data_IF_063857841358
#
_entry.id   IF_063857841358
#
_cell.length_a   1.000
_cell.length_b   1.000
_cell.length_c   1.000
_cell.angle_alpha   90.00
_cell.angle_beta   90.00
_cell.angle_gamma   90.00
#
_symmetry.space_group_name_H-M   'P 1'
#
loop_
_entity.id
_entity.type
_entity.pdbx_description
1 polymer ?
#
# COMPACT_ATOMS: atom_id res chain seq x y z
N UNK A 1 -18.76 -1.55 10.56
CA UNK A 1 -17.76 -2.61 10.41
C UNK A 1 -16.59 -1.52 9.49
N UNK A 2 -15.25 -1.91 9.78
CA UNK A 2 -14.08 -1.48 9.01
C UNK A 2 -14.17 -2.18 7.84
N UNK A 3 -13.60 -1.19 6.57
CA UNK A 3 -13.13 -1.69 5.30
C UNK A 3 -11.64 -1.97 5.44
N UNK A 4 -11.25 -3.68 5.18
CA UNK A 4 -9.85 -4.09 5.91
C UNK A 4 -9.36 -4.43 4.65
N UNK A 5 -8.35 -3.45 4.21
CA UNK A 5 -7.46 -3.82 2.88
C UNK A 5 -5.65 -4.18 3.45
N UNK A 6 -5.81 -5.47 2.58
CA UNK A 6 -4.69 -6.38 2.93
C UNK A 6 -3.64 -5.69 1.66
N UNK A 7 -2.39 -5.41 1.96
CA UNK A 7 -1.18 -5.31 1.27
C UNK A 7 -0.82 -6.44 1.11
N UNK A 8 -0.65 -7.32 0.12
CA UNK A 8 -0.40 -8.76 -0.22
C UNK A 8 0.75 -8.53 -1.55
N UNK A 9 2.08 -9.19 -1.37
CA UNK A 9 2.57 -9.76 -2.47
C UNK A 9 3.81 -11.03 -1.92
N UNK A 10 4.08 -12.34 -2.49
CA UNK A 10 4.49 -13.00 -2.19
C UNK A 10 6.34 -12.23 -2.27
N UNK A 11 6.32 -11.50 -3.33
CA UNK A 11 7.83 -10.80 -3.23
C UNK A 11 8.16 -9.63 -2.03
N UNK A 12 8.95 -10.13 -1.86
CA UNK A 12 9.76 -9.19 -0.97
C UNK A 12 10.19 -7.88 -1.25
N UNK A 13 10.05 -6.52 -0.80
CA UNK A 13 10.84 -5.83 -1.29
C UNK A 13 9.96 -4.49 -2.36
N UNK A 14 8.60 -5.47 -2.54
CA UNK A 14 7.56 -4.12 -3.74
C UNK A 14 7.03 -3.53 -2.38
N UNK A 15 6.91 -2.98 -1.62
CA UNK A 15 6.51 -1.87 -1.40
C UNK A 15 5.20 -1.78 -0.37
N UNK A 16 5.03 -2.76 -0.06
CA UNK A 16 3.80 -3.06 1.02
C UNK A 16 3.81 -2.68 1.99
N UNK A 17 4.84 -2.56 3.53
CA UNK A 17 4.80 -1.58 4.12
C UNK A 17 4.68 0.11 3.96
N UNK A 18 5.43 0.36 2.84
CA UNK A 18 5.45 1.59 1.97
C UNK A 18 4.06 2.23 2.09
N UNK A 19 3.10 1.54 1.31
CA UNK A 19 1.56 1.56 0.50
C UNK A 19 0.81 1.62 2.49
N UNK A 20 0.90 0.85 3.25
CA UNK A 20 0.11 0.45 3.77
C UNK A 20 0.85 2.01 5.04
N UNK A 21 1.81 2.63 5.25
CA UNK A 21 2.21 3.67 5.58
C UNK A 21 1.34 5.10 5.20
N UNK A 22 1.47 5.20 3.67
CA UNK A 22 1.49 6.14 2.83
C UNK A 22 -0.10 6.06 2.62
N UNK A 23 -1.21 4.95 2.42
CA UNK A 23 -2.44 5.10 2.23
C UNK A 23 -3.12 5.39 3.87
N UNK A 24 -2.54 4.79 4.75
CA UNK A 24 -3.09 5.03 5.93
C UNK A 24 -2.90 6.90 6.44
N UNK A 25 -1.66 7.25 5.91
CA UNK A 25 -1.48 8.52 6.25
C UNK A 25 -2.84 9.79 5.57
N UNK A 26 -3.31 9.39 3.89
CA UNK A 26 -3.57 9.93 3.43
C UNK A 26 -4.80 9.56 3.86
N UNK A 27 -5.80 8.72 4.13
CA UNK A 27 -6.97 8.41 4.77
C UNK A 27 -7.16 9.12 5.56
N UNK A 28 -6.37 8.78 6.71
CA UNK A 28 -6.17 9.33 8.47
C UNK A 28 -6.32 10.45 7.80
N UNK A 29 -5.62 11.71 6.96
CA UNK A 29 -5.55 12.90 7.13
C UNK A 29 -7.05 13.25 6.21
N UNK A 30 -7.63 12.87 5.46
CA UNK A 30 -8.70 13.65 4.39
C UNK A 30 -10.32 12.87 5.76
N UNK A 31 -10.10 11.44 6.42
CA UNK A 31 -11.27 11.47 7.26
C UNK A 31 -10.91 12.26 8.51
N UNK A 32 -9.64 11.89 9.00
CA UNK A 32 -9.62 12.82 10.76
C UNK A 32 -10.06 11.62 12.02
N UNK A 33 -10.33 12.33 12.53
CA UNK A 33 -10.61 11.70 13.95
C UNK A 33 -12.40 11.53 14.10
N UNK A 34 -12.71 10.26 14.25
CA UNK A 34 -14.53 10.14 14.39
C UNK A 34 -14.96 11.00 15.45
N UNK A 35 -16.27 12.20 15.47
CA UNK A 35 -16.58 13.28 15.86
C UNK A 35 -17.22 12.23 17.61
N UNK A 36 -17.30 11.08 17.33
CA UNK A 36 -18.42 10.52 18.69
C UNK A 36 -17.25 9.85 19.37
N UNK A 37 -15.80 9.00 19.16
CA UNK A 37 -15.06 8.56 19.51
C UNK A 37 -13.93 9.28 20.02
N UNK A 38 -13.67 10.36 18.89
CA UNK A 38 -12.12 11.33 19.81
C UNK A 38 -11.24 10.19 18.60
N UNK A 39 -11.30 9.42 18.51
CA UNK A 39 -10.04 8.05 17.97
C UNK A 39 -9.68 8.76 16.45
N UNK A 40 -8.51 8.11 15.99
CA UNK A 40 -8.43 8.39 14.49
C UNK A 40 -9.33 7.47 13.50
N UNK A 41 -10.09 7.69 12.44
CA UNK A 41 -11.03 6.87 11.52
C UNK A 41 -10.44 6.07 10.75
N UNK A 42 -8.81 5.49 11.13
CA UNK A 42 -7.65 4.39 9.72
C UNK A 42 -7.03 3.70 11.18
N UNK A 43 -6.66 2.74 10.85
CA UNK A 43 -5.57 1.74 11.49
C UNK A 43 -4.47 1.28 10.71
N UNK A 44 -3.22 0.92 11.22
CA UNK A 44 -2.59 0.49 10.17
C UNK A 44 -1.74 -0.80 11.17
N UNK A 45 -2.30 -2.00 10.58
CA UNK A 45 -1.65 -3.46 11.15
C UNK A 45 -0.14 -3.24 10.73
N UNK A 46 1.24 -4.23 11.30
CA UNK A 46 1.97 -4.57 10.69
C UNK A 46 1.32 -6.08 11.25
N UNK A 47 1.44 -7.09 10.42
CA UNK A 47 1.64 -8.56 10.64
C UNK A 47 3.21 -9.21 10.23
N UNK A 48 3.62 -8.04 9.24
CA UNK A 48 5.36 -8.62 9.00
C UNK A 48 5.94 -8.80 10.42
N UNK A 49 6.55 -9.84 10.83
CA UNK A 49 7.49 -10.18 11.57
C UNK A 49 8.78 -9.89 11.53
N UNK A 50 9.10 -9.13 10.55
CA UNK A 50 10.60 -8.69 10.26
C UNK A 50 10.36 -6.74 10.56
N UNK A 51 9.13 -6.41 11.20
CA UNK A 51 9.19 -5.15 11.02
C UNK A 51 9.14 -3.78 10.67
N UNK A 52 9.40 -4.12 9.31
CA UNK A 52 10.05 -2.90 8.87
C UNK A 52 8.88 -1.40 8.78
N UNK A 53 7.59 -1.69 8.89
CA UNK A 53 6.35 -0.68 9.52
C UNK A 53 6.42 -0.15 10.86
N UNK A 54 6.86 -1.29 11.92
CA UNK A 54 6.93 -0.90 13.09
C UNK A 54 8.29 -0.10 13.53
N UNK A 55 9.50 -0.29 13.13
CA UNK A 55 10.26 0.53 12.68
C UNK A 55 10.84 2.10 12.34
N UNK A 56 9.53 2.27 10.98
CA UNK A 56 9.27 3.53 10.62
C UNK A 56 8.54 4.10 11.51
N UNK A 57 7.03 3.76 11.88
CA UNK A 57 6.20 4.15 12.77
C UNK A 57 6.57 4.65 14.71
N UNK A 58 7.07 3.97 14.82
CA UNK A 58 8.33 4.41 16.42
C UNK A 58 8.74 6.03 16.03
N UNK A 59 9.24 6.55 14.43
CA UNK A 59 9.56 7.62 14.35
C UNK A 59 8.95 8.99 13.84
N UNK A 60 7.75 8.35 13.46
CA UNK A 60 6.71 9.21 12.92
C UNK A 60 5.83 10.05 14.38
N UNK A 61 5.82 11.31 14.49
CA UNK A 61 5.48 11.91 15.65
C UNK A 61 3.73 11.88 15.60
N UNK A 62 3.61 12.65 14.19
CA UNK A 62 1.99 13.03 14.45
C UNK A 62 1.50 12.26 12.84
N UNK A 63 0.79 10.93 13.48
CA UNK A 63 0.67 9.80 12.73
C UNK A 63 -1.30 10.03 12.47
N UNK A 64 -1.88 10.56 11.50
CA UNK A 64 -3.72 10.77 10.86
C UNK A 64 -4.10 9.29 11.42
N UNK A 65 -3.14 8.03 12.16
CA UNK A 65 -3.85 6.77 11.98
C UNK A 65 -3.36 5.96 13.59
N UNK A 66 -4.14 5.39 13.98
CA UNK A 66 -3.40 4.14 15.07
C UNK A 66 -2.37 3.26 14.30
N UNK A 67 -1.45 2.87 14.74
CA UNK A 67 -0.76 1.71 14.96
C UNK A 67 -0.56 1.21 15.53
N UNK A 68 -0.53 -0.72 14.99
CA UNK A 68 -0.32 -1.90 15.98
C UNK A 68 0.26 -2.85 15.23
N UNK A 69 1.20 -3.13 16.03
CA UNK A 69 2.31 -4.37 15.25
C UNK A 69 1.98 -5.43 16.40
N UNK A 70 1.83 -6.60 15.10
CA UNK A 70 1.14 -8.02 15.84
C UNK A 70 3.03 -8.22 15.79
N UNK A 71 3.13 -9.20 17.30
CA UNK A 71 4.65 -9.49 17.93
C UNK A 71 4.42 -10.80 18.20
N UNK A 72 2.93 -11.06 18.56
CA UNK A 72 3.06 -12.79 19.19
C UNK A 72 1.80 -13.83 18.59
N UNK A 73 2.44 -15.13 19.06
CA UNK A 73 1.44 -16.09 18.36
C UNK A 73 0.30 -16.31 18.78
N UNK A 74 -0.29 -15.56 19.85
CA UNK A 74 -1.68 -15.87 20.44
C UNK A 74 -2.28 -14.17 19.47
N UNK A 75 -1.98 -13.91 18.97
CA UNK A 75 -2.37 -12.20 18.32
C UNK A 75 -3.49 -12.68 17.19
N UNK A 76 -3.46 -14.30 16.84
CA UNK A 76 -4.43 -14.95 15.86
C UNK A 76 -5.60 -14.48 16.48
N UNK A 77 -6.41 -14.59 17.62
CA UNK A 77 -7.80 -13.97 18.08
C UNK A 77 -7.67 -12.75 17.65
N UNK A 78 -6.81 -11.49 18.14
CA UNK A 78 -6.77 -10.13 17.32
C UNK A 78 -7.34 -9.98 16.26
N UNK A 79 -6.92 -10.90 14.92
CA UNK A 79 -6.87 -10.95 13.65
C UNK A 79 -8.39 -11.01 13.70
N UNK A 80 -9.09 -11.68 14.06
CA UNK A 80 -10.75 -11.80 13.55
C UNK A 80 -11.33 -11.06 14.37
N UNK A 81 -10.70 -10.16 15.70
CA UNK A 81 -11.39 -9.34 15.99
C UNK A 81 -11.48 -7.66 15.06
N UNK A 82 -10.74 -7.53 14.26
CA UNK A 82 -10.40 -6.63 13.71
C UNK A 82 -11.77 -5.77 13.28
N UNK A 83 -12.86 -6.83 12.41
CA UNK A 83 -13.84 -6.53 12.17
C UNK A 83 -14.90 -5.54 13.15
N UNK A 84 -14.33 -5.81 14.45
CA UNK A 84 -15.06 -4.99 15.79
C UNK A 84 -14.53 -3.68 15.47
N UNK A 85 -14.06 -3.53 15.60
CA UNK A 85 -12.45 -2.55 15.62
C UNK A 85 -13.53 -0.97 15.27
N UNK A 86 -13.36 -0.16 15.94
CA UNK A 86 -14.26 1.39 15.71
C UNK A 86 -13.38 1.91 14.62
N UNK A 87 -12.84 1.45 13.70
CA UNK A 87 -12.30 2.36 12.66
C UNK A 87 -13.26 2.01 11.12
N UNK A 88 -13.18 3.42 9.99
CA UNK A 88 -13.55 3.50 9.27
C UNK A 88 -12.71 2.22 7.51
N UNK A 89 -11.30 2.37 8.25
CA UNK A 89 -10.34 1.75 7.11
C UNK A 89 -9.07 0.85 8.15
N UNK A 90 -8.73 0.04 7.91
CA UNK A 90 -7.67 -1.17 8.27
C UNK A 90 -6.79 -1.27 7.07
N UNK A 91 -5.33 -0.53 7.05
CA UNK A 91 -4.67 -1.10 6.36
C UNK A 91 -3.64 -2.19 6.65
N UNK A 92 -3.65 -3.08 6.59
CA UNK A 92 -2.77 -4.54 6.56
C UNK A 92 -1.92 -4.44 6.31
N UNK A 93 -0.62 -4.46 6.95
CA UNK A 93 0.68 -4.90 6.18
C UNK A 93 1.26 -6.70 6.38
N UNK A 94 1.34 -7.27 5.35
CA UNK A 94 1.28 -8.26 5.53
C UNK A 94 2.84 -9.12 5.34
N UNK A 95 2.70 -10.36 6.24
CA UNK A 95 4.48 -10.44 5.82
C UNK A 95 4.74 -11.02 4.05
N UNK A 96 5.82 -10.78 3.73
CA UNK A 96 6.60 -11.06 2.41
C UNK A 96 6.57 -12.41 2.04
N UNK A 97 6.29 -13.36 2.75
CA UNK A 97 6.17 -14.91 2.91
C UNK A 97 4.90 -15.74 2.62
N UNK A 98 4.27 -16.51 1.41
CA UNK A 98 3.16 -17.02 1.37
C UNK A 98 3.57 -18.59 1.10
N UNK A 99 3.42 -19.56 1.94
CA UNK A 99 3.80 -20.83 1.94
C UNK A 99 2.48 -21.45 1.13
N UNK A 100 3.00 -21.99 0.17
CA UNK A 100 2.70 -22.89 -1.20
C UNK A 100 3.20 -24.28 -0.89
N UNK A 101 2.60 -25.08 -1.29
CA UNK A 101 2.58 -26.27 -1.52
C UNK A 101 2.93 -26.91 -3.38
N UNK A 102 3.58 -27.72 -3.15
CA UNK A 102 4.04 -28.30 -4.95
C UNK A 102 3.06 -27.75 -5.95
N UNK A 103 1.53 -27.73 -5.25
CA UNK A 103 0.33 -27.68 -6.66
C UNK A 103 0.28 -26.26 -6.55
N UNK A 104 1.06 -25.20 -5.42
CA UNK A 104 0.38 -23.89 -5.08
C UNK A 104 -0.55 -23.01 -4.52
N UNK A 105 -0.83 -24.35 -3.77
CA UNK A 105 -1.98 -24.30 -2.94
C UNK A 105 -1.63 -23.34 -1.87
N UNK A 106 -2.34 -23.10 -0.78
CA UNK A 106 -2.09 -21.98 0.10
C UNK A 106 -2.12 -23.29 1.34
N UNK A 107 -0.50 -23.29 1.60
CA UNK A 107 -0.44 -24.72 2.45
C UNK A 107 0.40 -24.35 4.23
N UNK A 108 0.64 -25.30 4.48
CA UNK A 108 1.47 -25.39 6.04
C UNK A 108 0.77 -24.78 7.30
N UNK A 109 1.36 -25.63 8.53
CA UNK A 109 1.07 -25.22 9.69
C UNK A 109 1.51 -24.10 10.86
N UNK A 110 2.55 -23.70 9.74
CA UNK A 110 3.56 -22.51 10.90
C UNK A 110 2.43 -21.57 11.12
N UNK A 111 3.00 -20.63 11.96
CA UNK A 111 2.25 -19.59 12.78
C UNK A 111 2.18 -18.19 11.80
N UNK A 112 3.09 -18.47 10.63
CA UNK A 112 3.01 -17.38 9.38
C UNK A 112 1.98 -17.91 8.34
N UNK A 113 1.70 -19.29 8.56
CA UNK A 113 0.85 -19.65 7.05
C UNK A 113 -0.59 -19.73 7.74
N UNK A 114 -0.92 -19.92 9.69
CA UNK A 114 -2.08 -19.43 10.36
C UNK A 114 -2.51 -18.26 9.88
N UNK A 115 -1.26 -17.15 10.56
CA UNK A 115 -1.89 -15.74 10.86
C UNK A 115 -2.32 -15.55 9.37
N UNK A 116 -1.57 -15.66 8.02
CA UNK A 116 -1.58 -15.62 6.64
C UNK A 116 -3.36 -15.63 6.11
N UNK A 117 -3.64 -16.78 6.61
CA UNK A 117 -5.47 -17.52 6.42
C UNK A 117 -6.10 -16.58 7.14
N UNK A 118 -5.89 -15.87 8.44
CA UNK A 118 -6.60 -15.26 9.13
C UNK A 118 -6.92 -14.20 8.47
N UNK A 119 -5.30 -13.18 8.13
CA UNK A 119 -6.12 -12.14 7.40
C UNK A 119 -6.55 -12.44 6.05
N UNK A 120 -6.58 -13.30 5.34
CA UNK A 120 -7.45 -13.32 4.32
C UNK A 120 -8.91 -13.32 4.73
N UNK A 121 -9.38 -14.16 5.91
CA UNK A 121 -10.36 -14.43 6.31
C UNK A 121 -11.31 -13.02 6.36
N UNK A 122 -10.42 -12.49 7.16
CA UNK A 122 -11.08 -11.07 7.42
C UNK A 122 -10.92 -9.97 6.59
N UNK A 123 -9.81 -9.69 5.27
CA UNK A 123 -10.08 -9.01 4.51
C UNK A 123 -11.27 -9.04 3.24
N UNK A 124 -11.58 -7.40 3.16
CA UNK A 124 -12.70 -7.36 2.28
C UNK A 124 -12.00 -7.01 0.68
N UNK A 125 -10.87 -6.58 0.46
CA UNK A 125 -10.28 -6.44 -0.52
C UNK A 125 -7.89 -6.67 -0.54
N UNK A 126 -7.30 -6.81 -1.63
CA UNK A 126 -6.02 -7.12 -1.85
C UNK A 126 -5.41 -5.81 -2.59
N UNK A 127 -4.77 -5.24 -2.00
CA UNK A 127 -3.80 -4.46 -2.81
C UNK A 127 -2.42 -4.85 -2.85
N UNK A 128 -2.15 -5.24 -4.29
CA UNK A 128 -1.20 -6.01 -4.71
C UNK A 128 -0.06 -4.94 -5.19
N UNK A 129 1.07 -4.57 -4.74
CA UNK A 129 1.70 -3.73 -5.61
C UNK A 129 2.52 -4.77 -6.37
N UNK A 130 3.33 -4.44 -7.38
CA UNK A 130 3.52 -4.97 -8.63
C UNK A 130 4.74 -4.23 -8.92
N UNK A 131 5.97 -4.33 -8.83
CA UNK A 131 7.78 -3.96 -9.19
C UNK A 131 7.37 -4.02 -11.03
N UNK A 132 8.15 -3.16 -11.68
CA UNK A 132 8.46 -3.21 -13.13
C UNK A 132 9.74 -4.12 -13.08
N UNK A 133 10.29 -4.78 -12.09
CA UNK A 133 11.44 -5.45 -12.48
C UNK A 133 10.70 -6.84 -12.83
N UNK A 134 11.10 -7.70 -14.15
CA UNK A 134 10.40 -8.96 -14.51
C UNK A 134 10.28 -10.32 -13.19
N UNK A 135 11.54 -10.03 -12.40
CA UNK A 135 11.89 -10.97 -11.65
C UNK A 135 10.82 -10.65 -10.37
N UNK A 136 9.77 -10.07 -10.11
CA UNK A 136 8.92 -9.62 -9.22
C UNK A 136 7.30 -10.57 -10.17
N UNK A 137 7.01 -10.29 -11.51
CA UNK A 137 5.59 -11.10 -12.19
C UNK A 137 5.63 -12.13 -11.68
N UNK A 138 6.28 -13.46 -11.56
CA UNK A 138 6.35 -14.90 -11.48
C UNK A 138 5.60 -14.89 -9.55
N UNK A 139 6.53 -14.34 -8.91
CA UNK A 139 5.58 -14.33 -7.51
C UNK A 139 4.43 -13.45 -7.33
N UNK A 140 3.82 -12.08 -8.51
CA UNK A 140 3.02 -11.66 -8.07
C UNK A 140 1.99 -12.52 -8.78
N UNK A 141 2.11 -13.12 -10.16
CA UNK A 141 1.37 -14.10 -10.63
C UNK A 141 0.89 -15.39 -9.57
N UNK A 142 2.02 -16.01 -9.08
CA UNK A 142 1.38 -16.74 -7.32
C UNK A 142 0.30 -16.47 -6.69
N UNK A 143 0.97 -14.93 -6.06
CA UNK A 143 -0.24 -14.46 -5.27
C UNK A 143 -1.44 -14.48 -5.54
N UNK A 144 -1.59 -13.90 -7.02
CA UNK A 144 -3.18 -13.23 -7.17
C UNK A 144 -3.73 -14.97 -7.83
N UNK A 145 -3.02 -15.66 -8.75
CA UNK A 145 -3.49 -16.72 -9.53
C UNK A 145 -3.80 -17.73 -8.38
N UNK A 146 -2.89 -18.35 -7.54
CA UNK A 146 -2.81 -19.77 -6.74
C UNK A 146 -3.19 -18.72 -5.06
N UNK A 147 -3.57 -17.55 -4.90
CA UNK A 147 -4.25 -17.39 -3.72
C UNK A 147 -5.20 -16.80 -3.60
N UNK A 148 -5.69 -15.54 -4.08
CA UNK A 148 -6.12 -14.02 -4.33
C UNK A 148 -7.38 -14.92 -5.01
N UNK A 149 -7.73 -15.44 -6.37
CA UNK A 149 -9.03 -16.01 -6.87
C UNK A 149 -9.23 -17.05 -6.59
N UNK A 150 -8.42 -17.87 -5.96
CA UNK A 150 -8.91 -19.47 -5.16
C UNK A 150 -10.14 -19.07 -4.12
N UNK A 151 -9.28 -18.18 -2.99
CA UNK A 151 -9.96 -17.42 -2.25
C UNK A 151 -11.59 -17.04 -2.51
N UNK A 152 -11.14 -16.25 -3.84
CA UNK A 152 -12.60 -15.01 -4.02
C UNK A 152 -12.17 -13.90 -3.66
N UNK A 153 -11.31 -13.39 -3.07
CA UNK A 153 -10.97 -12.47 -2.21
C UNK A 153 -10.71 -11.47 -3.77
N UNK A 154 -11.78 -9.95 -3.83
CA UNK A 154 -10.86 -8.89 -4.42
C UNK A 154 -9.89 -8.12 -4.03
N UNK A 155 -9.48 -8.08 -5.58
CA UNK A 155 -7.94 -7.57 -5.43
C UNK A 155 -8.29 -6.31 -6.90
N UNK A 156 -6.54 -5.67 -6.48
CA UNK A 156 -6.37 -4.02 -7.76
C UNK A 156 -4.80 -4.69 -7.31
N UNK A 157 -3.94 -4.56 -8.83
CA UNK A 157 -2.45 -4.54 -8.87
C UNK A 157 -2.42 -2.93 -9.13
N UNK A 158 -1.08 -2.52 -8.66
CA UNK A 158 -0.88 -1.35 -8.36
C UNK A 158 0.62 -1.27 -9.22
N UNK A 159 0.56 -1.24 -9.90
CA UNK A 159 2.52 -0.47 -10.49
C UNK A 159 3.00 0.01 -9.55
N UNK A 160 4.58 0.02 -9.20
CA UNK A 160 4.98 0.26 -8.40
C UNK A 160 6.74 0.55 -8.46
N UNK A 161 7.54 1.65 -8.08
CA UNK A 161 8.94 1.57 -8.19
C UNK A 161 9.27 1.61 -9.45
N UNK A 162 8.77 2.60 -10.23
CA UNK A 162 9.20 2.71 -11.90
C UNK A 162 9.67 3.84 -11.84
N UNK A 163 10.93 4.14 -12.55
CA UNK A 163 12.06 5.18 -12.42
C UNK A 163 11.25 6.21 -13.48
N UNK A 164 11.08 7.87 -12.94
CA UNK A 164 10.73 8.51 -13.65
C UNK A 164 11.91 9.07 -15.52
N UNK A 165 12.72 9.23 -14.69
CA UNK A 165 13.95 9.67 -15.51
C UNK A 165 14.19 8.28 -16.56
N UNK A 166 13.94 7.16 -16.68
CA UNK A 166 13.70 6.00 -17.76
C UNK A 166 13.07 6.18 -19.04
N UNK A 167 12.24 7.13 -18.84
CA UNK A 167 11.58 7.84 -19.94
C UNK A 167 12.27 8.59 -20.83
N UNK A 168 12.07 8.13 -22.18
CA UNK A 168 12.20 8.99 -23.33
C UNK A 168 10.80 9.62 -24.00
N UNK A 169 11.01 10.55 -24.46
CA UNK A 169 10.31 11.46 -25.29
C UNK A 169 9.49 10.48 -26.46
N UNK A 170 10.56 9.68 -27.32
CA UNK A 170 9.80 8.66 -28.39
C UNK A 170 9.07 7.36 -27.60
N UNK A 171 9.60 6.42 -26.27
CA UNK A 171 8.67 5.20 -25.71
C UNK A 171 8.10 5.72 -24.79
N UNK A 172 8.25 6.53 -24.27
CA UNK A 172 7.30 6.58 -23.10
C UNK A 172 8.09 6.14 -21.66
N UNK A 173 7.38 5.53 -21.34
CA UNK A 173 8.33 5.12 -19.29
C UNK A 173 8.55 3.10 -20.13
N UNK A 174 9.37 2.88 -20.66
CA UNK A 174 8.93 1.30 -21.15
C UNK A 174 9.30 0.10 -20.04
N UNK A 175 9.75 0.44 -19.11
CA UNK A 175 9.51 -0.59 -18.17
C UNK A 175 7.76 -0.65 -17.72
N UNK A 176 7.49 0.59 -17.06
CA UNK A 176 6.40 0.67 -16.66
C UNK A 176 4.96 0.43 -17.44
N UNK A 177 5.09 0.34 -18.63
CA UNK A 177 4.34 0.44 -19.92
C UNK A 177 4.35 -1.32 -20.09
N UNK A 178 5.41 -1.96 -20.14
CA UNK A 178 5.65 -3.33 -20.15
C UNK A 178 5.40 -4.22 -19.02
N UNK A 179 5.30 -3.24 -17.89
CA UNK A 179 4.42 -3.89 -16.43
C UNK A 179 2.75 -4.00 -16.46
N UNK A 180 2.48 -2.87 -17.34
CA UNK A 180 1.18 -2.85 -17.47
C UNK A 180 0.23 -3.31 -18.69
N UNK A 181 1.06 -3.56 -19.35
CA UNK A 181 0.50 -4.43 -20.59
C UNK A 181 0.70 -5.78 -20.29
N UNK A 182 1.63 -6.16 -19.29
CA UNK A 182 1.83 -7.72 -19.00
C UNK A 182 0.33 -8.29 -17.77
N UNK A 183 0.15 -7.18 -16.80
CA UNK A 183 -0.87 -6.97 -15.48
C UNK A 183 -2.18 -7.23 -16.54
N UNK A 184 -2.25 -5.84 -18.15
CA UNK A 184 -3.27 -6.09 -18.85
C UNK A 184 -3.37 -7.56 -19.54
N UNK A 185 -2.56 -8.02 -20.15
CA UNK A 185 -2.44 -9.50 -20.51
C UNK A 185 -3.18 -10.94 -20.01
N UNK A 186 -2.80 -10.59 -18.33
CA UNK A 186 -3.43 -11.72 -16.78
C UNK A 186 -5.00 -11.41 -17.01
N UNK A 187 -5.24 -10.55 -17.51
CA UNK A 187 -7.14 -9.58 -17.46
C UNK A 187 -7.12 -9.73 -15.75
N UNK A 188 -6.03 -8.69 -15.29
CA UNK A 188 -6.24 -8.82 -13.81
C UNK A 188 -6.21 -7.29 -13.78
N UNK A 189 -7.47 -6.94 -12.07
CA UNK A 189 -8.24 -5.53 -12.33
C UNK A 189 -6.65 -4.87 -12.05
N UNK A 190 -6.37 -3.53 -12.58
CA UNK A 190 -5.67 -2.52 -12.13
C UNK A 190 -5.91 -1.38 -11.60
N UNK A 191 -5.12 -0.47 -10.98
CA UNK A 191 -4.87 0.87 -10.90
C UNK A 191 -4.52 1.61 -12.50
N UNK A 192 -5.24 2.64 -13.23
CA UNK A 192 -4.58 4.16 -13.52
C UNK A 192 -3.18 4.64 -13.01
N UNK A 193 -3.40 5.26 -11.92
CA UNK A 193 -2.27 5.42 -10.62
C UNK A 193 -1.53 4.61 -10.80
N UNK A 194 -0.48 4.91 -10.73
CA UNK A 194 1.09 4.16 -10.49
C UNK A 194 1.77 4.67 -9.65
N UNK A 195 2.66 4.17 -9.06
CA UNK A 195 3.73 4.80 -7.52
C UNK A 195 5.13 4.59 -8.36
N UNK A 196 5.67 5.98 -8.02
CA UNK A 196 6.99 6.28 -9.05
C UNK A 196 7.78 5.83 -7.76
N UNK A 197 9.08 5.62 -8.51
CA UNK A 197 10.27 5.58 -7.68
C UNK A 197 10.84 6.94 -6.94
N UNK A 198 10.62 7.16 -5.67
CA UNK A 198 11.39 8.71 -5.51
C UNK A 198 12.10 8.22 -3.78
N UNK A 199 13.55 8.95 -3.93
CA UNK A 199 14.43 8.73 -3.09
C UNK A 199 13.87 9.10 -1.64
N UNK A 200 12.63 9.94 -1.59
CA UNK A 200 12.28 10.52 -0.49
C UNK A 200 11.14 9.24 0.16
N UNK A 201 10.38 8.29 -0.80
CA UNK A 201 9.86 6.89 0.21
C UNK A 201 10.91 5.85 0.36
N UNK A 202 11.99 5.98 -0.42
CA UNK A 202 12.96 4.94 0.62
C UNK A 202 13.73 5.49 2.02
N UNK A 203 14.10 7.12 2.18
CA UNK A 203 14.19 8.03 3.29
C UNK A 203 13.40 8.20 4.42
N UNK A 204 11.94 8.03 3.79
CA UNK A 204 10.75 8.40 5.17
C UNK A 204 11.15 7.43 5.82
N UNK A 205 10.96 6.57 6.12
CA UNK A 205 11.24 5.77 7.30
C UNK A 205 12.76 6.24 8.14
N UNK A 206 13.46 6.67 7.74
CA UNK A 206 14.65 7.21 8.63
C UNK A 206 14.43 8.07 9.31
N UNK A 207 13.17 8.85 8.75
CA UNK A 207 13.21 10.19 9.03
C UNK A 207 11.88 10.86 9.95
N UNK A 208 10.64 9.85 9.49
CA UNK A 208 10.14 9.34 10.52
C UNK A 208 8.90 10.22 9.86
N UNK A 209 8.84 10.12 8.55
CA UNK A 209 7.99 11.28 7.44
C UNK A 209 6.57 10.19 6.81
N UNK A 210 6.05 10.26 6.56
CA UNK A 210 4.74 10.24 5.84
C UNK A 210 4.46 11.06 4.64
N UNK A 211 3.82 10.62 3.25
CA UNK A 211 4.05 11.25 2.39
C UNK A 211 2.65 12.78 2.88
N UNK A 212 2.06 13.08 3.39
CA UNK A 212 0.70 14.21 3.88
C UNK A 212 1.72 15.13 4.16
N UNK A 213 3.30 14.65 5.14
CA UNK A 213 4.60 15.54 5.53
C UNK A 213 5.69 16.04 4.62
N UNK A 214 5.28 15.51 3.63
CA UNK A 214 6.23 16.14 2.42
C UNK A 214 5.79 17.69 1.69
N UNK A 215 6.49 18.25 1.77
CA UNK A 215 6.08 20.05 1.54
C UNK A 215 7.85 20.26 0.94
N UNK A 216 8.94 20.00 1.07
CA UNK A 216 9.86 20.70 0.99
C UNK A 216 10.47 21.28 -0.62
N UNK A 217 9.94 20.02 -1.71
CA UNK A 217 10.32 20.48 -2.71
C UNK A 217 9.57 19.79 -3.56
N UNK A 218 9.66 20.29 -5.52
CA UNK A 218 8.80 19.51 -6.27
C UNK A 218 8.85 17.74 -6.24
N UNK A 219 9.80 17.19 -5.95
CA UNK A 219 9.99 15.35 -5.94
C UNK A 219 9.24 15.34 -5.03
N UNK A 220 9.38 15.66 -3.27
CA UNK A 220 8.42 15.35 -2.39
C UNK A 220 6.86 15.63 -2.66
N UNK A 221 6.99 16.25 -3.41
CA UNK A 221 4.93 16.86 -3.73
C UNK A 221 4.43 16.11 -5.36
N UNK A 222 5.31 15.55 -5.70
CA UNK A 222 5.19 14.35 -6.79
C UNK A 222 5.02 13.13 -6.24
N UNK A 223 6.18 12.99 -5.26
CA UNK A 223 5.68 11.67 -4.57
C UNK A 223 4.49 11.28 -3.79
N UNK A 224 4.07 12.73 -3.04
CA UNK A 224 2.76 12.61 -2.29
C UNK A 224 1.61 12.26 -3.16
N UNK A 225 1.41 13.33 -4.29
CA UNK A 225 0.74 13.27 -5.46
C UNK A 225 0.33 11.59 -5.85
N UNK A 226 1.35 10.66 -5.78
CA UNK A 226 1.02 9.35 -6.09
C UNK A 226 -0.05 8.95 -5.16
N UNK A 227 0.68 8.93 -4.00
CA UNK A 227 -0.50 8.12 -3.18
C UNK A 227 -1.84 9.05 -2.95
N UNK A 228 -2.01 10.47 -3.31
CA UNK A 228 -3.19 10.79 -3.02
C UNK A 228 -4.36 10.16 -4.42
N UNK A 229 -3.64 10.33 -5.84
CA UNK A 229 -3.55 9.84 -7.10
C UNK A 229 -4.60 8.25 -6.67
N UNK A 230 -4.14 7.69 -5.62
CA UNK A 230 -4.52 6.29 -6.09
C UNK A 230 -5.60 6.56 -4.97
N UNK A 231 -5.13 6.75 -3.65
CA UNK A 231 -6.00 6.93 -2.42
C UNK A 231 -7.91 7.53 -3.50
N UNK A 232 -7.71 8.28 -4.51
CA UNK A 232 -8.99 8.74 -4.61
C UNK A 232 -9.69 7.60 -5.64
N UNK A 233 -8.71 6.86 -6.46
CA UNK A 233 -9.24 5.94 -7.19
C UNK A 233 -9.28 4.40 -6.72
N UNK A 234 -9.11 4.45 -5.42
CA UNK A 234 -9.14 3.31 -4.32
C UNK A 234 -10.45 3.72 -3.52
N UNK A 235 -11.41 4.91 -4.30
CA UNK A 235 -12.51 5.11 -3.64
C UNK A 235 -13.06 6.11 -2.39
N UNK A 236 -11.29 6.93 -1.96
CA UNK A 236 -11.14 7.99 -1.27
C UNK A 236 -11.56 9.06 -1.84
N UNK A 237 -13.06 9.64 -2.09
CA UNK A 237 -13.14 10.51 -2.93
C UNK A 237 -12.66 12.27 -2.07
N UNK A 238 -12.89 11.77 -0.83
CA UNK A 238 -13.07 13.15 0.04
C UNK A 238 -11.15 13.50 -0.07
N UNK A 239 -10.48 12.94 -0.63
CA UNK A 239 -9.14 13.12 -0.61
C UNK A 239 -9.12 14.06 -2.38
N UNK A 240 -9.60 14.57 -3.28
CA UNK A 240 -9.51 14.88 -4.24
C UNK A 240 -9.31 16.45 -3.90
N UNK A 241 -9.84 17.42 -3.12
CA UNK A 241 -9.37 18.60 -2.37
C UNK A 241 -7.76 18.78 -2.71
N UNK A 242 -7.45 17.92 -1.60
CA UNK A 242 -6.12 17.97 -1.61
C UNK A 242 -5.17 17.16 -2.83
N UNK A 243 -5.43 16.46 -3.47
CA UNK A 243 -4.51 16.18 -4.76
C UNK A 243 -4.85 17.43 -5.68
N UNK A 244 -6.12 18.21 -5.93
CA UNK A 244 -5.93 19.50 -6.62
C UNK A 244 -5.07 20.48 -5.60
N UNK A 245 -4.96 20.25 -4.71
CA UNK A 245 -3.95 21.85 -4.49
C UNK A 245 -2.89 21.02 -4.52
N UNK A 246 -2.23 20.17 -4.17
CA UNK A 246 -0.88 19.71 -4.78
C UNK A 246 -0.92 19.82 -6.07
N UNK A 247 -1.53 19.38 -7.19
CA UNK A 247 -1.46 19.23 -8.64
C UNK A 247 -1.23 21.47 -9.31
N UNK A 248 -2.04 21.98 -8.37
CA UNK A 248 -1.66 23.71 -8.42
C UNK A 248 -0.25 24.14 -8.11
N UNK A 249 0.07 23.96 -6.79
CA UNK A 249 1.24 23.58 -6.56
C UNK A 249 2.30 23.57 -7.53
N UNK A 250 2.33 22.28 -7.58
CA UNK A 250 3.34 21.67 -8.70
C UNK A 250 3.51 22.58 -10.49
N UNK A 251 1.95 23.27 -10.91
CA UNK A 251 1.71 23.84 -12.07
C UNK A 251 1.94 25.39 -11.94
N UNK A 252 2.11 25.73 -10.45
CA UNK A 252 2.16 27.44 -10.66
C UNK A 252 3.92 27.30 -10.23
N UNK A 253 4.26 26.51 -9.52
CA UNK A 253 6.25 26.69 -9.34
C UNK A 253 6.60 26.39 -10.63
N UNK A 254 5.93 26.08 -11.07
CA UNK A 254 6.46 26.42 -12.79
C UNK A 254 7.04 28.18 -13.35
N UNK A 255 6.04 28.85 -12.71
CA UNK A 255 5.87 30.24 -13.26
C UNK A 255 7.65 30.70 -12.46
N UNK A 256 8.12 30.65 -11.60
CA UNK A 256 8.86 31.32 -10.65
C UNK A 256 10.68 31.37 -10.96
N UNK A 257 11.28 30.42 -11.91
CA UNK A 257 12.32 30.38 -12.42
C UNK A 257 12.28 30.84 -14.22
N UNK A 258 12.15 32.04 -14.31
CA UNK A 258 12.47 32.66 -15.68
C UNK A 258 13.48 33.66 -15.32
#
# INVERSE_FOLDING_TARGET
MPKIHLLVNRKGGVGKSTFVAQLAAVTGETLGTDPVTGLPSVAALSADPQGSLGFWMNRVEDKPFDYVQIRNRDDLSTIKQLRDLPYRHIYVDSPGWIELDDDLQLTGDTWIAKLMRALFEVSDDAIVPVEVEPLSWEPTFDTIESVLKPLGLDYVTVVNNWEPRDGNTTTGYPDRDDTITWIDSQGWNRTESTVRHYKVHSQAPRYGLLCTQYRSNRMELNAAMDFYRLAVELGLGKAQPRLSAIEQRLTTGKGSNA
#
